data_IF_493677326788
#
_entry.id   IF_493677326788
#
_cell.length_a   1.000
_cell.length_b   1.000
_cell.length_c   1.000
_cell.angle_alpha   90.00
_cell.angle_beta   90.00
_cell.angle_gamma   90.00
#
_symmetry.space_group_name_H-M   'P 1'
#
loop_
_entity.id
_entity.type
_entity.pdbx_description
1 polymer ?
#
# COMPACT_ATOMS: atom_id res chain seq x y z
N UNK A 1 15.28 6.61 -26.28
CA UNK A 1 16.03 6.13 -25.64
C UNK A 1 14.61 5.43 -24.25
N UNK A 2 15.34 4.56 -23.60
CA UNK A 2 14.68 4.04 -22.29
C UNK A 2 14.40 4.87 -21.28
N UNK A 3 13.38 5.18 -20.78
CA UNK A 3 13.57 5.87 -18.86
C UNK A 3 14.10 5.23 -18.10
N UNK A 4 15.26 5.27 -17.27
CA UNK A 4 15.63 5.05 -16.03
C UNK A 4 14.74 4.76 -14.92
N UNK A 5 14.60 3.90 -14.22
CA UNK A 5 13.38 3.54 -12.86
C UNK A 5 13.67 4.54 -12.18
N UNK A 6 14.75 5.71 -11.61
CA UNK A 6 14.30 6.76 -11.36
C UNK A 6 13.68 7.77 -11.93
N UNK A 7 13.64 8.04 -13.46
CA UNK A 7 12.56 8.74 -14.55
C UNK A 7 10.86 8.50 -13.84
N UNK A 8 10.62 6.88 -14.26
CA UNK A 8 9.74 6.36 -13.88
C UNK A 8 8.89 6.45 -12.20
N UNK A 9 10.14 6.43 -11.32
CA UNK A 9 9.36 6.31 -10.35
C UNK A 9 8.99 8.07 -9.99
N UNK A 10 9.77 8.85 -10.62
CA UNK A 10 9.64 10.35 -10.38
C UNK A 10 8.44 11.01 -11.05
N UNK A 11 8.41 10.16 -12.20
CA UNK A 11 6.50 10.34 -12.95
C UNK A 11 5.34 9.91 -12.57
N UNK A 12 5.67 8.98 -12.12
CA UNK A 12 4.62 8.09 -10.79
C UNK A 12 4.86 8.63 -9.91
N UNK A 13 5.40 9.83 -9.01
CA UNK A 13 5.21 10.38 -7.70
C UNK A 13 4.71 11.77 -8.27
N UNK A 14 4.97 12.44 -9.13
CA UNK A 14 4.34 13.73 -9.55
C UNK A 14 2.75 13.14 -9.95
N UNK A 15 2.30 12.35 -10.77
CA UNK A 15 0.66 12.27 -10.71
C UNK A 15 0.10 11.46 -9.48
N UNK A 16 0.84 10.80 -8.48
CA UNK A 16 0.29 10.35 -7.23
C UNK A 16 0.14 12.30 -6.20
N UNK A 17 0.55 13.24 -6.51
CA UNK A 17 0.58 14.44 -6.12
C UNK A 17 -0.85 15.51 -6.76
N UNK A 18 -0.61 14.80 -7.58
CA UNK A 18 -1.56 15.34 -8.31
C UNK A 18 -3.04 15.36 -8.31
N UNK A 19 -2.85 14.36 -8.05
CA UNK A 19 -4.17 13.17 -8.14
C UNK A 19 -4.58 12.59 -9.03
N UNK A 20 -3.22 12.28 -9.81
CA UNK A 20 -4.34 11.28 -11.36
C UNK A 20 -3.67 9.73 -11.14
N UNK A 21 -4.44 9.47 -10.09
CA UNK A 21 -4.09 8.15 -9.37
C UNK A 21 -3.58 6.76 -10.18
N UNK A 22 -4.60 6.87 -11.55
CA UNK A 22 -4.72 5.73 -12.62
C UNK A 22 -3.59 6.17 -13.03
N UNK A 23 -3.55 7.09 -13.89
CA UNK A 23 -2.44 7.46 -14.48
C UNK A 23 -0.99 7.11 -13.72
N UNK A 24 -0.76 7.62 -12.44
CA UNK A 24 0.38 7.08 -11.82
C UNK A 24 0.86 5.38 -12.03
N UNK A 25 -0.51 4.54 -11.84
CA UNK A 25 0.03 3.50 -12.33
C UNK A 25 0.85 2.55 -13.41
N UNK A 26 0.81 3.22 -14.41
CA UNK A 26 1.77 3.10 -15.41
C UNK A 26 2.98 3.39 -15.07
N UNK A 27 3.73 4.26 -14.86
CA UNK A 27 5.17 4.93 -14.86
C UNK A 27 5.57 3.75 -14.20
N UNK A 28 4.99 3.52 -12.51
CA UNK A 28 4.84 3.19 -11.89
C UNK A 28 5.08 1.45 -11.60
N UNK A 29 4.15 0.81 -12.74
CA UNK A 29 4.12 -0.14 -13.09
C UNK A 29 5.62 -0.81 -14.10
N UNK A 30 5.90 0.08 -14.68
CA UNK A 30 7.24 0.06 -15.64
C UNK A 30 8.47 -0.34 -14.54
N UNK A 31 8.23 1.06 -13.69
CA UNK A 31 9.28 1.07 -12.35
C UNK A 31 9.35 -0.20 -12.02
N UNK A 32 8.22 -0.52 -11.83
CA UNK A 32 8.52 -2.14 -10.56
C UNK A 32 8.71 -3.36 -11.56
N UNK A 33 8.36 -3.30 -13.01
CA UNK A 33 9.19 -4.31 -13.64
C UNK A 33 10.62 -4.56 -14.31
N UNK A 34 11.56 -3.24 -13.98
CA UNK A 34 12.95 -3.02 -13.76
C UNK A 34 12.92 -3.35 -12.67
N UNK A 35 12.45 -2.85 -11.37
CA UNK A 35 13.36 -3.27 -10.26
C UNK A 35 12.04 -3.69 -9.29
N UNK A 36 12.33 -5.35 -9.37
CA UNK A 36 10.74 -5.19 -8.65
C UNK A 36 10.96 -5.60 -7.19
N UNK A 37 12.30 -5.29 -6.22
CA UNK A 37 12.18 -5.61 -4.93
C UNK A 37 12.39 -4.18 -4.94
N UNK A 38 12.31 -2.89 -4.94
CA UNK A 38 12.02 -1.54 -5.07
C UNK A 38 11.06 -1.78 -4.12
N UNK A 39 11.08 -1.22 -2.75
CA UNK A 39 9.96 -1.23 -1.68
C UNK A 39 9.60 0.19 -2.10
N UNK A 40 9.96 1.24 -2.49
CA UNK A 40 9.27 2.71 -2.44
C UNK A 40 8.38 2.49 -3.22
N UNK A 41 8.89 1.59 -4.77
CA UNK A 41 8.42 1.44 -5.84
C UNK A 41 7.09 0.92 -5.54
N UNK A 42 7.10 -0.22 -4.80
CA UNK A 42 6.14 -0.73 -4.65
C UNK A 42 4.67 -0.19 -3.67
N UNK A 43 5.33 0.70 -2.46
CA UNK A 43 4.68 1.35 -1.83
C UNK A 43 3.79 2.62 -2.58
N UNK A 44 4.34 3.40 -3.61
CA UNK A 44 3.91 4.00 -4.39
C UNK A 44 2.76 3.39 -5.41
N UNK A 45 3.24 2.35 -5.91
CA UNK A 45 2.39 1.41 -6.81
C UNK A 45 1.15 1.27 -5.95
N UNK A 46 1.63 0.92 -4.88
CA UNK A 46 0.21 0.42 -3.71
C UNK A 46 -0.72 1.67 -3.62
N UNK A 47 -0.34 2.59 -3.64
CA UNK A 47 -1.25 3.56 -2.67
C UNK A 47 -1.64 4.56 -4.35
N UNK A 48 -1.03 4.03 -5.12
CA UNK A 48 -1.72 4.85 -6.83
C UNK A 48 -3.05 3.41 -7.01
N UNK A 49 -2.93 1.94 -6.64
CA UNK A 49 -3.94 1.05 -6.88
C UNK A 49 -5.16 1.35 -5.61
N UNK A 50 -4.85 1.85 -4.34
CA UNK A 50 -5.69 1.69 -3.17
C UNK A 50 -6.53 3.11 -4.19
N UNK A 51 -5.97 4.31 -4.23
CA UNK A 51 -6.37 5.56 -4.44
C UNK A 51 -7.28 5.58 -6.01
N UNK A 52 -7.45 4.50 -7.05
CA UNK A 52 -8.00 4.26 -7.80
C UNK A 52 -9.08 3.40 -7.85
N UNK A 53 -9.60 2.81 -6.41
CA UNK A 53 -9.88 1.56 -6.19
C UNK A 53 -9.57 0.39 -6.09
N UNK A 54 -8.36 0.28 -6.16
CA UNK A 54 -8.14 -1.47 -7.43
C UNK A 54 -7.06 -1.96 -6.04
N UNK A 55 -8.33 -2.30 -4.83
CA UNK A 55 -8.02 -2.74 -4.31
C UNK A 55 -7.14 -4.07 -3.77
N UNK A 56 -7.61 -5.29 -4.43
CA UNK A 56 -6.65 -6.13 -4.61
C UNK A 56 -5.37 -6.31 -5.39
N UNK A 57 -5.17 -5.55 -5.83
CA UNK A 57 -3.71 -4.89 -6.61
C UNK A 57 -2.96 -3.87 -5.32
N UNK A 58 -3.83 -3.36 -4.66
CA UNK A 58 -2.70 -2.80 -3.96
C UNK A 58 -2.52 -3.59 -2.66
N UNK A 59 -3.31 -4.23 -2.51
CA UNK A 59 -2.90 -5.31 -1.25
C UNK A 59 -1.72 -6.06 -1.67
N UNK A 60 -1.54 -6.50 -3.02
CA UNK A 60 -0.49 -7.20 -3.75
C UNK A 60 1.03 -6.37 -3.03
N UNK A 61 0.85 -5.35 -3.85
CA UNK A 61 2.09 -4.84 -3.20
C UNK A 61 2.30 -4.39 -2.26
N UNK A 62 1.40 -3.72 -1.61
CA UNK A 62 1.77 -3.58 0.21
C UNK A 62 1.81 -5.45 0.97
N UNK A 63 1.85 -6.19 0.50
CA UNK A 63 1.92 -7.30 0.75
C UNK A 63 3.36 -8.23 0.55
N UNK A 64 4.06 -7.47 -0.28
CA UNK A 64 5.42 -7.61 -1.02
C UNK A 64 6.35 -6.65 -0.12
N UNK A 65 5.80 -5.57 0.22
CA UNK A 65 6.38 -4.55 1.11
C UNK A 65 6.87 -4.98 2.74
N UNK A 66 5.24 -5.31 3.15
CA UNK A 66 5.76 -5.93 4.50
C UNK A 66 6.50 -7.49 4.43
N UNK A 67 6.48 -8.23 3.99
CA UNK A 67 7.27 -9.37 3.27
C UNK A 67 8.81 -9.31 3.86
N UNK A 68 9.11 -7.71 2.88
CA UNK A 68 10.49 -7.69 3.06
C UNK A 68 10.80 -6.98 4.39
N UNK A 69 9.95 -5.99 4.98
CA UNK A 69 9.72 -5.41 5.63
C UNK A 69 9.20 -5.52 7.18
N UNK A 70 8.73 -6.55 7.27
CA UNK A 70 8.16 -6.69 8.37
C UNK A 70 7.68 -6.09 9.55
N UNK A 71 8.97 -4.86 10.10
CA UNK A 71 8.48 -3.81 10.71
C UNK A 71 8.22 -2.93 10.13
N UNK A 72 7.53 -2.23 8.83
CA UNK A 72 7.27 -1.55 8.73
C UNK A 72 5.62 -1.02 8.81
N UNK A 73 5.24 -0.13 9.50
CA UNK A 73 3.88 0.07 9.84
C UNK A 73 2.84 0.38 9.29
N UNK A 74 3.50 1.43 8.47
CA UNK A 74 2.41 2.19 7.21
C UNK A 74 2.06 1.13 6.50
N UNK A 75 2.91 0.73 5.94
CA UNK A 75 2.62 -1.19 4.91
C UNK A 75 1.89 -1.85 5.59
N UNK A 76 1.62 -2.31 7.03
CA UNK A 76 0.90 -3.07 7.60
C UNK A 76 -0.63 -2.30 7.44
N UNK A 77 -0.29 -1.06 8.12
CA UNK A 77 -1.78 -0.20 8.19
C UNK A 77 -2.34 -0.22 6.23
N UNK A 78 -1.33 0.22 5.04
CA UNK A 78 -2.41 0.12 3.90
C UNK A 78 -2.95 -0.80 3.32
N UNK A 79 -2.16 -2.33 4.27
CA UNK A 79 -2.48 -3.85 4.10
C UNK A 79 -3.78 -3.98 3.97
N UNK A 80 -3.91 -3.83 5.69
CA UNK A 80 -4.91 -3.91 6.26
C UNK A 80 -6.18 -3.05 5.88
N UNK A 81 -5.78 -1.89 5.42
CA UNK A 81 -6.99 -1.21 4.54
C UNK A 81 -7.38 -1.53 3.17
N UNK A 82 -6.58 -2.01 2.39
CA UNK A 82 -6.78 -2.67 1.24
C UNK A 82 -7.47 -3.87 1.40
N UNK A 83 -6.95 -4.58 2.22
CA UNK A 83 -7.82 -6.45 2.70
C UNK A 83 -9.02 -5.71 3.49
N UNK A 84 -9.17 -5.02 3.97
CA UNK A 84 -11.00 -4.44 4.56
C UNK A 84 -11.62 -4.20 3.33
N UNK A 85 -10.99 -3.94 2.06
CA UNK A 85 -12.03 -2.93 0.83
C UNK A 85 -12.10 -4.26 -0.16
N UNK A 86 -11.39 -5.73 -0.07
CA UNK A 86 -11.43 -6.55 -0.40
C UNK A 86 -12.27 -7.81 0.24
N UNK A 87 -12.83 -7.31 1.47
CA UNK A 87 -13.69 -8.62 2.01
C UNK A 87 -12.91 -9.38 3.21
N UNK A 88 -11.34 -9.38 3.30
CA UNK A 88 -10.40 -10.09 3.72
C UNK A 88 -10.19 -9.91 4.80
N UNK A 89 -11.58 -9.50 5.59
CA UNK A 89 -11.22 -8.94 7.08
C UNK A 89 -10.68 -9.60 8.44
N UNK A 90 -10.70 -10.85 8.11
CA UNK A 90 -9.80 -11.68 9.49
C UNK A 90 -7.78 -10.99 9.08
N UNK A 91 -7.55 -11.04 7.94
CA UNK A 91 -6.37 -10.70 7.38
C UNK A 91 -6.20 -9.25 7.68
N UNK A 92 -7.10 -8.67 7.32
CA UNK A 92 -6.92 -6.77 7.61
C UNK A 92 -6.99 -6.83 8.86
N UNK A 93 -7.53 -7.57 9.50
CA UNK A 93 -7.25 -7.34 11.20
C UNK A 93 -6.16 -7.67 11.55
N UNK A 94 -5.80 -8.41 11.15
CA UNK A 94 -4.25 -8.98 11.92
C UNK A 94 -3.12 -7.54 11.74
N UNK A 95 -3.42 -7.43 10.30
CA UNK A 95 -2.65 -6.31 9.55
C UNK A 95 -2.69 -5.19 10.05
N UNK A 96 -3.52 -4.92 10.54
CA UNK A 96 -4.36 -3.68 11.51
C UNK A 96 -3.48 -3.47 12.66
N UNK A 97 -3.84 -4.65 13.20
CA UNK A 97 -3.10 -5.25 15.10
C UNK A 97 -1.91 -4.64 15.15
N UNK A 98 -0.88 -5.08 14.26
CA UNK A 98 0.08 -5.07 13.71
C UNK A 98 0.84 -3.97 13.91
N UNK A 99 0.43 -2.47 12.83
CA UNK A 99 0.56 -1.33 12.78
C UNK A 99 0.03 -0.74 14.01
N UNK A 100 -1.02 -0.91 14.68
CA UNK A 100 -1.16 -0.29 15.93
C UNK A 100 -0.34 -0.57 16.66
N UNK A 101 0.09 -1.60 17.34
CA UNK A 101 1.07 -2.58 18.17
C UNK A 101 2.11 -1.76 17.99
N UNK A 102 2.64 -1.26 16.66
CA UNK A 102 4.06 -0.79 16.28
C UNK A 102 3.90 0.46 16.49
N UNK A 103 2.92 1.51 16.30
CA UNK A 103 2.94 2.79 16.49
C UNK A 103 1.83 3.08 17.24
N UNK A 104 1.49 2.64 18.72
CA UNK A 104 0.20 2.68 19.50
C UNK A 104 -0.36 4.18 19.33
N UNK A 105 0.71 5.24 19.66
CA UNK A 105 0.42 6.45 18.93
C UNK A 105 -0.07 7.34 17.89
N UNK A 106 -0.66 6.56 16.50
CA UNK A 106 -1.05 7.05 15.57
C UNK A 106 -2.97 6.59 15.72
N UNK A 107 -3.65 7.64 15.71
CA UNK A 107 -5.05 7.24 16.39
C UNK A 107 -5.61 6.97 14.63
N UNK A 108 -5.06 7.21 13.49
CA UNK A 108 -5.77 6.26 12.40
C UNK A 108 -5.59 4.91 12.30
N UNK A 109 -4.69 4.09 13.19
CA UNK A 109 -3.43 2.97 13.09
C UNK A 109 -4.93 2.02 13.90
N UNK A 110 -4.77 2.39 15.45
CA UNK A 110 -6.16 2.46 16.00
C UNK A 110 -7.84 2.13 16.14
N UNK A 111 -7.92 3.64 15.05
CA UNK A 111 -9.12 3.50 14.60
C UNK A 111 -9.56 2.42 13.93
N UNK A 112 -8.42 2.10 12.76
CA UNK A 112 -8.69 1.11 11.66
C UNK A 112 -8.38 -0.26 12.58
N UNK A 113 -7.88 -0.94 13.18
CA UNK A 113 -7.69 -1.78 14.16
C UNK A 113 -9.48 -2.26 15.36
N UNK A 114 -9.58 -0.84 15.47
CA UNK A 114 -10.85 -0.99 16.07
C UNK A 114 -11.99 -1.59 15.42
N UNK A 115 -12.10 -0.17 14.37
CA UNK A 115 -13.27 -0.95 13.25
C UNK A 115 -13.47 -2.51 12.97
N UNK A 116 -11.97 -3.07 12.95
CA UNK A 116 -11.92 -4.35 12.03
C UNK A 116 -12.36 -5.30 13.35
N UNK A 117 -12.21 -5.22 14.14
CA UNK A 117 -12.47 -5.58 15.38
C UNK A 117 -14.01 -5.99 15.81
N UNK A 118 -14.55 -4.64 15.46
CA UNK A 118 -16.05 -4.87 15.80
C UNK A 118 -16.78 -5.41 14.70
N UNK A 119 -15.95 -5.28 13.29
CA UNK A 119 -16.94 -6.22 12.15
C UNK A 119 -16.56 -7.64 12.32
N UNK A 120 -15.79 -8.19 12.97
CA UNK A 120 -15.29 -9.02 13.58
C UNK A 120 -16.17 -10.27 14.32
N UNK A 121 -16.30 -9.27 15.02
CA UNK A 121 -17.12 -9.85 16.15
C UNK A 121 -18.32 -10.57 15.74
#
# INVERSE_FOLDING_TARGET
MSESVYDLFMKGSELLDAGDFNAATIPLERARALEPDKSSIREALGRAYFRSARFAQAAEEFAAVVERHPVNHYAHFCLGRSLENTGRRREASRHAALAAGMRPDREDYRDLRDRLRRQAA
#
